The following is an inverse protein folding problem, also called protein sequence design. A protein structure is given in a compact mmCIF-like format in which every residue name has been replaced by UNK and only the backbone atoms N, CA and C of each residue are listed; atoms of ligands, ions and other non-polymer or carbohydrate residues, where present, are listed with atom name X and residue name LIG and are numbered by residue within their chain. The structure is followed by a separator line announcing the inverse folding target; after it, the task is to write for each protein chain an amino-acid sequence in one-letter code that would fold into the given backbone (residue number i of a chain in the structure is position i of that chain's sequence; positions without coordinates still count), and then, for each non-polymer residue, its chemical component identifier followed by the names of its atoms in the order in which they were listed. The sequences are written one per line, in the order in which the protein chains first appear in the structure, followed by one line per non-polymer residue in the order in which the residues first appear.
data_IF_516919782959
#
_entry.id   IF_516919782959
#
_cell.length_a   1.000
_cell.length_b   1.000
_cell.length_c   1.000
_cell.angle_alpha   90.00
_cell.angle_beta   90.00
_cell.angle_gamma   90.00
#
_symmetry.space_group_name_H-M   'P 1'
#
loop_
_entity.id
_entity.type
_entity.pdbx_description
1 polymer ?
#
# COMPACT_ATOMS: atom_id res chain seq x y z
N UNK A 1 3.92 29.45 14.32
CA UNK A 1 2.35 28.73 13.19
C UNK A 1 2.00 28.75 11.98
N UNK A 2 2.11 29.95 11.32
CA UNK A 2 1.75 29.67 10.10
C UNK A 2 2.82 29.93 8.98
N UNK A 3 4.13 29.82 9.09
CA UNK A 3 5.53 29.32 8.78
C UNK A 3 5.18 27.47 8.78
N UNK A 4 4.79 27.19 9.66
CA UNK A 4 5.03 25.68 10.18
C UNK A 4 4.07 24.86 9.35
N UNK A 5 2.54 25.52 9.00
CA UNK A 5 1.21 25.10 8.28
C UNK A 5 1.68 24.93 6.98
N UNK A 6 2.34 26.27 6.28
CA UNK A 6 2.90 26.76 5.05
C UNK A 6 3.71 25.45 4.82
N UNK A 7 4.42 24.70 5.73
CA UNK A 7 5.63 23.70 5.56
C UNK A 7 5.03 22.05 5.20
N UNK A 8 3.98 21.92 6.23
CA UNK A 8 3.67 20.87 6.78
C UNK A 8 2.25 20.14 6.00
N UNK A 9 1.21 20.97 5.86
CA UNK A 9 0.37 21.27 4.63
C UNK A 9 1.13 20.83 3.30
N UNK A 10 1.90 21.33 2.40
CA UNK A 10 2.43 21.04 1.36
C UNK A 10 3.38 19.76 1.15
N UNK A 11 3.88 19.26 2.53
CA UNK A 11 4.91 18.78 2.57
C UNK A 11 3.78 17.71 3.19
N UNK A 12 2.65 17.22 3.85
CA UNK A 12 1.69 15.94 3.64
C UNK A 12 0.72 15.94 2.59
N UNK A 13 0.36 16.44 1.79
CA UNK A 13 -0.51 16.67 0.47
C UNK A 13 0.65 16.03 -0.24
N UNK A 14 2.13 16.45 -0.65
CA UNK A 14 3.38 16.59 -1.37
C UNK A 14 3.05 14.60 -1.48
N UNK A 15 3.50 14.24 -0.31
CA UNK A 15 3.13 12.66 0.26
C UNK A 15 2.09 12.22 -0.14
N UNK A 16 0.86 12.29 0.09
CA UNK A 16 -0.07 11.92 -0.55
C UNK A 16 -0.34 11.95 -1.88
N UNK A 17 0.03 12.77 -2.42
CA UNK A 17 -0.09 13.18 -3.89
C UNK A 17 1.01 12.06 -4.97
N UNK A 18 2.57 12.18 -3.73
CA UNK A 18 3.35 10.84 -4.85
C UNK A 18 3.01 9.23 -4.48
N UNK A 19 2.48 9.28 -2.96
CA UNK A 19 2.06 7.83 -3.10
C UNK A 19 0.94 7.22 -3.99
N UNK A 20 -0.02 8.66 -4.22
CA UNK A 20 -1.59 8.05 -4.94
C UNK A 20 -0.53 7.97 -6.56
N UNK A 21 0.08 8.54 -7.08
CA UNK A 21 0.72 8.38 -8.33
C UNK A 21 1.56 7.50 -8.36
N UNK A 22 2.20 6.55 -7.20
CA UNK A 22 2.61 5.56 -7.25
C UNK A 22 2.39 4.29 -7.20
N UNK A 23 0.80 3.95 -6.73
CA UNK A 23 0.25 2.85 -6.75
C UNK A 23 -1.21 3.04 -7.56
N UNK A 24 -1.63 4.36 -8.04
CA UNK A 24 -2.68 4.34 -8.53
C UNK A 24 -2.26 3.76 -10.36
N UNK A 25 -2.82 2.72 -11.03
CA UNK A 25 -2.93 2.61 -12.19
C UNK A 25 -3.30 3.63 -12.96
N UNK A 26 -3.42 3.29 -14.30
CA UNK A 26 -3.79 4.68 -15.38
C UNK A 26 -5.67 4.65 -15.61
N UNK A 27 -6.24 3.15 -15.27
CA UNK A 27 -7.40 2.71 -15.75
C UNK A 27 -8.47 3.33 -14.19
N UNK A 28 -8.19 3.81 -13.43
CA UNK A 28 -8.48 3.92 -12.13
C UNK A 28 -9.02 4.99 -11.77
N UNK A 29 -10.41 4.77 -11.93
CA UNK A 29 -11.72 5.48 -11.67
C UNK A 29 -11.09 6.99 -10.46
N UNK A 30 -11.84 8.68 -11.39
CA UNK A 30 -10.89 9.56 -10.33
C UNK A 30 -11.65 9.73 -9.15
N UNK A 31 -12.93 9.34 -8.99
CA UNK A 31 -13.56 8.97 -7.78
C UNK A 31 -12.94 8.55 -6.63
N UNK A 32 -12.16 7.08 -7.04
CA UNK A 32 -11.68 5.97 -5.97
C UNK A 32 -10.35 6.71 -5.87
N UNK A 33 -9.30 7.31 -6.75
CA UNK A 33 -8.26 8.57 -6.46
C UNK A 33 -8.52 9.10 -5.27
N UNK A 34 -9.59 10.38 -5.64
CA UNK A 34 -9.98 11.03 -4.38
C UNK A 34 -10.71 10.84 -3.39
N UNK A 35 -11.08 9.87 -3.23
CA UNK A 35 -11.44 9.08 -2.13
C UNK A 35 -10.05 8.24 -0.81
N UNK A 36 -9.83 7.75 -1.65
CA UNK A 36 -7.94 7.04 -0.99
C UNK A 36 -7.10 8.30 -0.66
N UNK A 37 -7.12 9.25 -1.60
CA UNK A 37 -6.39 10.46 -1.47
C UNK A 37 -6.65 11.08 0.15
N UNK A 38 -8.07 11.27 -0.12
CA UNK A 38 -8.52 12.09 1.14
C UNK A 38 -8.45 10.86 2.53
N UNK A 39 -8.38 9.97 2.16
CA UNK A 39 -8.10 8.51 3.74
C UNK A 39 -6.80 9.04 3.63
N UNK A 40 -6.12 8.70 3.07
CA UNK A 40 -4.53 9.26 3.15
C UNK A 40 -3.97 9.76 4.15
N UNK A 41 -5.00 11.38 3.46
CA UNK A 41 -4.64 12.46 3.85
C UNK A 41 -5.58 12.87 5.53
N UNK A 42 -6.20 12.03 5.30
CA UNK A 42 -6.85 12.24 7.01
C UNK A 42 -5.86 11.04 8.20
N UNK A 43 -5.27 10.37 7.06
CA UNK A 43 -4.19 9.55 7.81
C UNK A 43 -2.70 10.25 8.59
N UNK A 44 -2.57 10.90 7.77
CA UNK A 44 -1.15 11.41 7.67
C UNK A 44 -1.55 13.11 8.16
N UNK A 45 -2.99 13.46 8.66
CA UNK A 45 -3.21 14.63 9.40
C UNK A 45 -2.53 14.69 10.65
N UNK A 46 -1.72 13.73 11.22
CA UNK A 46 -1.41 13.98 12.29
C UNK A 46 -0.11 14.51 12.82
N UNK A 47 0.52 14.56 11.05
CA UNK A 47 1.54 15.19 10.91
C UNK A 47 1.69 17.10 11.57
N UNK A 48 0.08 17.10 11.33
CA UNK A 48 -0.03 18.52 11.55
C UNK A 48 -0.73 18.98 12.81
N UNK A 49 -1.51 18.24 13.27
CA UNK A 49 -2.54 18.45 14.00
C UNK A 49 -1.98 17.90 15.31
N UNK A 50 -1.00 16.92 15.67
CA UNK A 50 -0.15 16.69 16.87
C UNK A 50 0.88 18.09 17.23
N UNK A 51 1.75 18.51 16.45
CA UNK A 51 2.68 19.75 17.05
C UNK A 51 1.87 20.90 17.01
N UNK A 52 0.36 21.36 16.09
CA UNK A 52 -0.32 21.79 16.32
C UNK A 52 -1.38 22.28 18.12
N UNK A 53 -1.74 21.04 18.38
CA UNK A 53 -1.88 20.49 19.76
C UNK A 53 -1.53 21.07 20.74
N UNK A 54 -0.33 20.53 20.52
CA UNK A 54 0.87 20.85 21.74
C UNK A 54 1.35 22.59 21.70
N UNK A 55 1.56 22.86 20.78
CA UNK A 55 1.62 24.62 20.34
C UNK A 55 0.08 25.25 21.39
N UNK A 56 -0.78 24.67 20.97
CA UNK A 56 -1.99 25.09 21.71
C UNK A 56 -1.96 25.04 22.97
N UNK A 57 -1.74 23.96 23.33
CA UNK A 57 -1.68 23.80 25.14
C UNK A 57 -0.20 25.13 25.80
N UNK A 58 0.82 24.85 25.21
CA UNK A 58 1.87 24.96 26.09
C UNK A 58 1.60 27.25 25.34
N UNK A 59 0.82 27.60 24.81
CA UNK A 59 0.17 29.01 24.60
C UNK A 59 -0.85 29.28 25.16
N UNK A 60 -1.63 28.75 25.88
CA UNK A 60 -3.01 28.63 26.71
C UNK A 60 -4.14 29.33 25.76
N UNK A 61 -3.53 29.06 24.18
CA UNK A 61 -4.81 29.56 23.17
C UNK A 61 -6.44 28.82 23.11
N UNK A 62 -7.26 29.79 23.34
CA UNK A 62 -8.48 29.62 22.97
C UNK A 62 -8.55 27.92 22.33
N UNK A 63 -9.42 26.79 23.44
CA UNK A 63 -8.92 25.88 22.67
C UNK A 63 -10.61 25.16 21.22
N UNK A 64 -10.47 26.08 20.63
CA UNK A 64 -12.05 25.80 19.69
C UNK A 64 -11.33 25.01 18.25
N UNK A 65 -10.34 25.55 17.95
CA UNK A 65 -10.06 25.27 16.40
C UNK A 65 -9.59 23.69 16.35
N UNK A 66 -8.21 23.56 17.43
CA UNK A 66 -8.35 22.16 16.89
C UNK A 66 -8.76 20.78 17.59
N UNK A 67 -9.65 21.14 18.70
CA UNK A 67 -10.98 20.31 18.65
C UNK A 67 -11.73 20.00 17.24
N UNK A 68 -12.22 21.05 16.44
CA UNK A 68 -13.09 20.96 15.58
C UNK A 68 -12.00 19.53 14.28
N UNK A 69 -11.07 20.28 14.25
CA UNK A 69 -9.94 19.23 13.47
C UNK A 69 -9.93 17.73 13.76
N UNK A 70 -10.19 17.38 14.89
CA UNK A 70 -9.56 16.21 15.54
C UNK A 70 -10.64 15.97 15.52
N UNK A 71 -11.96 16.16 15.93
CA UNK A 71 -13.22 15.31 15.62
C UNK A 71 -13.40 15.17 13.98
N UNK A 72 -13.19 15.90 13.07
CA UNK A 72 -13.45 15.99 11.35
C UNK A 72 -12.85 15.08 11.26
N UNK A 73 -11.32 15.10 11.38
CA UNK A 73 -10.25 13.52 11.10
C UNK A 73 -10.60 12.15 11.46
N UNK A 74 -11.10 12.52 12.99
CA UNK A 74 -11.73 11.35 13.25
C UNK A 74 -13.11 10.87 12.49
N UNK A 75 -14.17 11.53 12.63
CA UNK A 75 -15.19 10.75 12.01
C UNK A 75 -15.17 10.29 10.39
N UNK A 76 -14.20 11.60 9.71
CA UNK A 76 -14.02 11.07 8.03
C UNK A 76 -13.67 9.34 8.16
N UNK A 77 -12.40 9.64 9.01
CA UNK A 77 -11.45 8.04 8.86
C UNK A 77 -12.59 7.01 9.16
N UNK A 78 -13.06 7.41 10.31
CA UNK A 78 -14.32 6.54 11.13
C UNK A 78 -15.23 5.89 9.86
N UNK A 79 -15.87 6.87 9.11
CA UNK A 79 -16.85 6.74 7.89
C UNK A 79 -16.30 6.44 6.69
N UNK A 80 -14.83 6.91 5.83
CA UNK A 80 -13.95 6.40 5.32
C UNK A 80 -13.72 4.63 5.38
N UNK A 81 -13.62 4.43 6.56
CA UNK A 81 -12.80 3.14 6.93
C UNK A 81 -14.55 1.72 7.22
N UNK A 82 -15.34 2.72 7.65
CA UNK A 82 -16.47 1.12 7.63
C UNK A 82 -18.01 1.89 6.73
N UNK A 83 -17.53 2.97 5.92
CA UNK A 83 -18.62 2.98 5.07
C UNK A 83 -18.46 2.67 3.66
N UNK A 84 -17.75 4.29 3.45
CA UNK A 84 -17.17 4.61 2.14
C UNK A 84 -16.16 3.60 1.38
N UNK A 85 -15.00 3.29 1.81
CA UNK A 85 -13.96 2.47 0.95
C UNK A 85 -14.56 1.17 0.59
N UNK A 86 -15.35 0.82 2.00
CA UNK A 86 -15.63 -1.02 1.78
C UNK A 86 -16.76 -1.02 0.54
N UNK A 87 -17.96 -0.28 0.47
CA UNK A 87 -18.63 0.04 -0.66
C UNK A 87 -17.81 0.57 -1.83
N UNK A 88 -17.32 1.11 -1.71
CA UNK A 88 -16.66 1.81 -3.24
C UNK A 88 -15.88 0.35 -3.70
N UNK A 89 -14.87 -0.32 -2.82
CA UNK A 89 -14.33 -1.60 -3.34
C UNK A 89 -15.24 -2.96 -3.89
N UNK A 90 -16.65 -2.81 -3.30
CA UNK A 90 -17.98 -3.90 -3.55
C UNK A 90 -18.18 -3.19 -4.48
N UNK A 91 -18.38 -2.08 -5.31
CA UNK A 91 -19.19 -1.17 -6.41
C UNK A 91 -17.61 -1.64 -7.88
N UNK A 92 -16.46 -1.84 -6.96
CA UNK A 92 -15.52 -1.61 -8.62
C UNK A 92 -15.07 -3.06 -8.96
N UNK A 93 -15.33 -3.34 -7.74
CA UNK A 93 -15.80 -5.12 -7.78
C UNK A 93 -16.34 -5.95 -8.81
N UNK A 94 -17.91 -5.45 -8.64
CA UNK A 94 -18.99 -5.78 -8.81
C UNK A 94 -18.95 -5.95 -10.08
N UNK A 95 -19.42 -7.09 -11.03
CA UNK A 95 -19.49 -7.24 -12.63
C UNK A 95 -20.96 -6.94 -13.30
N UNK A 96 -22.07 -6.40 -12.49
CA UNK A 96 -23.10 -6.19 -13.13
C UNK A 96 -23.24 -4.66 -13.69
N UNK A 97 -24.11 -4.42 -14.59
CA UNK A 97 -24.27 -4.06 -15.49
C UNK A 97 -24.51 -2.80 -15.55
N UNK A 98 -25.43 -2.49 -14.66
CA UNK A 98 -25.77 -1.14 -13.61
C UNK A 98 -25.52 -0.76 -12.42
N UNK A 99 -25.50 0.67 -12.67
CA UNK A 99 -24.79 1.13 -11.29
C UNK A 99 -26.06 0.97 -9.98
N UNK A 100 -26.86 0.92 -10.23
CA UNK A 100 -27.78 0.52 -9.46
C UNK A 100 -27.61 -0.98 -9.02
N UNK A 101 -27.11 -1.93 -9.58
CA UNK A 101 -27.17 -3.62 -9.09
C UNK A 101 -25.79 -3.18 -8.99
N UNK A 102 -24.52 -3.09 -9.08
CA UNK A 102 -23.48 -2.76 -8.88
C UNK A 102 -23.39 -2.52 -6.93
N UNK A 103 -24.28 -1.42 -7.07
CA UNK A 103 -24.39 -0.75 -5.79
C UNK A 103 -24.86 -1.41 -4.11
N UNK A 104 -26.26 -2.32 -4.86
CA UNK A 104 -26.80 -3.77 -4.55
C UNK A 104 -25.77 -4.74 -4.11
N UNK A 105 -25.23 -5.15 -4.69
CA UNK A 105 -24.39 -6.06 -4.66
C UNK A 105 -23.15 -5.93 -3.72
N UNK A 106 -22.77 -4.22 -3.79
CA UNK A 106 -21.40 -3.99 -3.08
C UNK A 106 -21.94 -3.90 -1.41
N UNK A 107 -23.09 -3.36 -1.21
CA UNK A 107 -23.57 -3.10 -0.05
C UNK A 107 -24.28 -4.12 0.52
N UNK A 108 -24.91 -5.38 -0.15
CA UNK A 108 -24.98 -6.39 0.10
C UNK A 108 -24.18 -7.22 1.10
N UNK A 109 -23.08 -7.55 0.46
CA UNK A 109 -21.74 -8.15 0.42
C UNK A 109 -21.23 -7.45 1.81
N UNK A 110 -21.07 -6.04 1.86
CA UNK A 110 -20.56 -4.96 2.82
C UNK A 110 -21.35 -5.32 4.45
N UNK A 111 -22.60 -5.73 3.90
CA UNK A 111 -24.22 -6.41 5.31
C UNK A 111 -23.51 -7.96 5.34
N UNK A 112 -23.64 -8.59 4.34
CA UNK A 112 -23.20 -9.91 5.15
C UNK A 112 -22.05 -9.60 5.84
N UNK A 113 -20.86 -9.25 5.41
CA UNK A 113 -19.49 -9.24 6.45
C UNK A 113 -19.86 -8.47 7.66
N UNK A 114 -20.59 -7.19 7.79
CA UNK A 114 -21.17 -6.82 9.33
C UNK A 114 -22.04 -7.50 10.07
N UNK A 115 -22.79 -8.62 9.39
CA UNK A 115 -23.79 -9.57 10.08
C UNK A 115 -22.74 -10.40 10.44
N UNK A 116 -21.80 -11.04 10.03
CA UNK A 116 -20.91 -12.28 10.30
C UNK A 116 -19.82 -11.10 12.08
N UNK A 117 -19.40 -10.06 11.28
CA UNK A 117 -18.75 -9.22 12.60
C UNK A 117 -19.66 -9.35 13.66
N UNK A 118 -21.11 -8.90 13.37
CA UNK A 118 -21.84 -7.96 14.37
C UNK A 118 -22.45 -9.67 15.38
N UNK A 119 -22.52 -10.78 14.71
CA UNK A 119 -23.27 -12.11 15.02
C UNK A 119 -21.99 -12.54 16.08
N UNK A 120 -20.55 -12.39 15.77
CA UNK A 120 -19.29 -13.06 16.59
C UNK A 120 -19.28 -11.99 18.26
N UNK A 121 -19.53 -10.29 17.63
CA UNK A 121 -19.94 -9.81 18.62
C UNK A 121 -20.36 -9.74 19.67
N UNK A 122 -21.74 -9.94 19.03
CA UNK A 122 -23.25 -10.89 20.21
C UNK A 122 -22.51 -11.89 20.97
N UNK A 123 -22.02 -13.05 19.99
CA UNK A 123 -21.90 -14.10 20.97
C UNK A 123 -20.78 -13.49 22.29
N UNK A 124 -19.90 -12.79 22.30
CA UNK A 124 -18.75 -12.24 23.11
C UNK A 124 -19.79 -11.62 24.31
N UNK A 125 -20.79 -10.47 23.95
CA UNK A 125 -21.73 -10.09 24.45
C UNK A 125 -22.15 -10.88 25.64
N UNK A 126 -23.03 -12.22 25.03
CA UNK A 126 -23.69 -13.33 25.73
C UNK A 126 -22.52 -13.63 26.40
N UNK A 127 -21.59 -14.46 26.36
CA UNK A 127 -20.54 -14.69 27.23
C UNK A 127 -20.12 -13.53 28.10
N UNK A 128 -19.84 -12.59 28.28
CA UNK A 128 -19.54 -11.80 29.32
C UNK A 128 -21.15 -11.35 30.53
N UNK A 129 -22.19 -11.53 29.63
CA UNK A 129 -23.35 -11.47 30.89
C UNK A 129 -23.81 -12.51 31.42
N UNK A 130 -23.35 -13.48 30.82
CA UNK A 130 -23.40 -15.18 31.79
C UNK A 130 -21.71 -15.11 32.60
N UNK A 131 -21.07 -14.61 32.42
CA UNK A 131 -19.73 -13.94 33.45
C UNK A 131 -19.58 -12.83 34.21
N UNK A 132 -20.80 -11.82 33.95
CA UNK A 132 -20.99 -10.99 34.92
C UNK A 132 -20.90 -11.20 36.53
N UNK A 133 -20.81 -12.47 37.18
CA UNK A 133 -20.88 -12.69 38.52
C UNK A 133 -19.85 -12.50 38.86
N UNK A 134 -18.27 -12.08 37.87
CA UNK A 134 -17.16 -11.84 38.28
C UNK A 134 -16.45 -10.45 37.81
N UNK A 135 -17.57 -9.70 36.98
CA UNK A 135 -17.21 -8.07 36.97
C UNK A 135 -18.65 -7.10 37.45
N UNK A 136 -18.10 -6.69 37.90
CA UNK A 136 -19.28 -4.95 38.33
C UNK A 136 -19.01 -4.13 37.39
N UNK A 137 -18.14 -4.02 35.67
CA UNK A 137 -17.94 -3.62 34.88
C UNK A 137 -19.01 -2.95 33.54
N UNK A 138 -20.07 -1.73 34.03
CA UNK A 138 -20.46 -1.65 32.63
C UNK A 138 -20.55 -1.81 31.33
N UNK A 139 -21.13 -2.75 30.17
CA UNK A 139 -20.66 -3.02 28.80
C UNK A 139 -20.20 -1.97 28.22
N UNK A 140 -20.59 -0.94 28.37
CA UNK A 140 -19.74 0.75 27.55
C UNK A 140 -18.05 0.36 27.81
N UNK A 141 -17.79 0.19 29.27
CA UNK A 141 -16.64 -0.03 29.67
C UNK A 141 -15.68 -1.01 29.34
N UNK A 142 -16.14 -2.33 28.87
CA UNK A 142 -15.71 -3.05 28.35
C UNK A 142 -15.63 -2.81 27.05
N UNK A 143 -16.82 -2.07 26.54
CA UNK A 143 -16.09 -2.33 24.67
C UNK A 143 -15.32 -1.12 24.63
N UNK A 144 -15.06 0.09 25.62
CA UNK A 144 -13.98 1.00 25.36
C UNK A 144 -12.86 0.71 25.76
N UNK A 145 -12.68 -0.47 26.67
CA UNK A 145 -11.33 -1.12 26.68
C UNK A 145 -10.63 -2.10 25.71
N UNK A 146 -11.61 -2.65 25.33
CA UNK A 146 -11.50 -3.48 24.10
C UNK A 146 -10.88 -2.52 22.86
N UNK A 147 -11.57 -1.80 22.53
CA UNK A 147 -11.25 -1.40 21.43
C UNK A 147 -10.29 -0.32 21.79
N UNK A 148 -9.27 0.30 22.90
CA UNK A 148 -8.13 0.56 23.05
C UNK A 148 -7.21 -0.42 22.97
N UNK A 149 -7.58 -1.79 23.63
CA UNK A 149 -6.76 -2.92 23.49
C UNK A 149 -6.53 -3.31 22.08
N UNK A 150 -7.43 -3.71 21.11
CA UNK A 150 -7.38 -3.46 19.95
C UNK A 150 -6.11 -2.60 19.45
N UNK A 151 -6.54 -1.37 19.70
CA UNK A 151 -5.71 -0.26 18.92
C UNK A 151 -3.76 -0.19 19.46
N UNK A 152 -3.77 -0.61 20.58
CA UNK A 152 -2.66 -0.29 20.97
C UNK A 152 -2.26 -1.81 20.46
N UNK A 153 -2.85 -2.89 20.74
CA UNK A 153 -2.15 -4.59 20.16
C UNK A 153 -1.60 -4.51 18.84
N UNK A 154 -2.66 -3.84 17.81
CA UNK A 154 -2.26 -3.29 16.34
C UNK A 154 -1.58 -2.44 16.37
N UNK A 155 -0.95 -1.48 17.08
CA UNK A 155 0.20 -0.40 17.23
C UNK A 155 1.31 -1.08 17.03
N UNK A 156 1.43 -1.86 18.53
CA UNK A 156 2.65 -2.32 19.02
C UNK A 156 2.96 -3.42 17.87
N UNK A 157 2.19 -3.89 17.01
CA UNK A 157 2.50 -5.50 16.17
C UNK A 157 3.14 -4.46 15.05
N UNK A 158 2.41 -3.57 14.33
CA UNK A 158 2.47 -2.44 13.31
C UNK A 158 3.95 -2.04 13.72
N UNK A 159 4.24 -1.01 14.81
CA UNK A 159 5.13 -0.27 14.93
C UNK A 159 6.47 -1.32 15.17
N UNK A 160 6.42 -2.21 16.06
CA UNK A 160 7.49 -3.81 16.21
C UNK A 160 7.77 -3.52 15.40
N UNK A 161 7.22 -3.86 14.24
CA UNK A 161 7.47 -4.89 12.91
C UNK A 161 8.19 -3.39 11.96
N UNK A 162 7.84 -2.11 11.43
CA UNK A 162 8.15 -0.79 10.97
C UNK A 162 9.64 -0.75 11.80
N UNK A 163 9.41 -0.72 13.49
CA UNK A 163 10.83 -0.69 13.60
C UNK A 163 12.22 -1.12 13.71
N UNK A 164 11.79 -2.83 13.26
CA UNK A 164 13.05 -3.89 13.28
C UNK A 164 13.19 -4.26 11.09
N UNK A 165 12.35 -4.11 10.47
CA UNK A 165 12.48 -4.67 9.49
C UNK A 165 12.65 -3.50 8.80
N UNK A 166 12.37 -2.28 8.88
CA UNK A 166 13.11 -1.13 7.79
C UNK A 166 14.06 -1.08 8.06
N UNK A 167 15.00 -0.87 9.22
CA UNK A 167 16.23 -0.51 8.82
C UNK A 167 17.31 -1.65 8.72
N UNK A 168 16.73 -3.09 8.94
CA UNK A 168 17.01 -4.22 8.60
C UNK A 168 17.57 -4.60 6.74
N UNK A 169 16.08 -4.16 6.18
CA UNK A 169 15.47 -4.31 4.83
C UNK A 169 16.27 -3.49 4.05
N UNK A 170 16.44 -2.03 4.65
CA UNK A 170 17.62 -1.01 3.87
C UNK A 170 19.26 -1.36 3.79
N UNK A 171 19.88 -2.31 5.38
CA UNK A 171 20.99 -2.77 5.32
C UNK A 171 21.46 -3.97 4.29
N UNK A 172 20.04 -4.80 4.35
CA UNK A 172 20.28 -6.09 3.49
C UNK A 172 20.55 -5.57 1.96
N UNK A 173 19.69 -4.42 1.84
CA UNK A 173 19.71 -3.84 0.51
C UNK A 173 21.24 -2.84 0.06
N UNK A 174 21.82 -2.41 0.73
CA UNK A 174 22.65 -1.65 1.03
C UNK A 174 24.24 -2.80 0.75
N UNK A 175 24.19 -3.65 1.62
CA UNK A 175 24.69 -4.50 0.85
C UNK A 175 24.81 -5.39 -0.73
N UNK A 176 25.85 -4.27 -1.61
CA UNK A 176 26.28 -5.12 -2.71
C UNK A 176 26.62 -6.42 -3.01
N UNK A 177 25.95 -7.52 -2.87
CA UNK A 177 26.96 -8.57 -2.28
C UNK A 177 26.06 -9.27 -3.62
N UNK A 178 26.92 -10.88 -3.79
CA UNK A 178 26.06 -12.29 -4.31
C UNK A 178 24.62 -12.25 -3.64
N UNK A 179 24.59 -12.35 -1.96
CA UNK A 179 23.35 -12.79 -1.58
C UNK A 179 22.15 -11.61 -2.11
N UNK A 180 22.21 -10.32 -2.87
CA UNK A 180 21.09 -9.43 -3.35
C UNK A 180 20.79 -10.00 -4.39
N UNK A 181 22.03 -10.22 -5.33
CA UNK A 181 21.76 -10.43 -6.44
C UNK A 181 21.00 -12.15 -6.61
N UNK A 182 21.21 -13.04 -5.83
CA UNK A 182 20.40 -14.66 -5.29
C UNK A 182 18.99 -14.11 -5.07
N UNK A 183 18.78 -12.95 -4.20
CA UNK A 183 17.54 -12.98 -3.82
C UNK A 183 16.69 -12.21 -4.66
N UNK A 184 17.33 -11.81 -5.62
CA UNK A 184 16.80 -10.65 -6.96
C UNK A 184 16.15 -11.80 -7.46
N UNK A 185 17.04 -12.69 -8.24
CA UNK A 185 17.43 -13.71 -9.39
C UNK A 185 16.13 -14.87 -8.95
N UNK A 186 16.03 -14.80 -8.05
CA UNK A 186 15.01 -15.93 -6.94
C UNK A 186 13.75 -15.07 -6.51
N UNK A 187 13.35 -14.35 -7.11
CA UNK A 187 12.37 -13.31 -6.75
C UNK A 187 11.74 -13.10 -8.26
N UNK A 188 12.65 -12.63 -9.27
CA UNK A 188 12.46 -12.50 -10.76
C UNK A 188 11.51 -13.93 -11.38
N UNK A 189 12.29 -15.09 -10.89
CA UNK A 189 11.78 -16.37 -11.20
C UNK A 189 10.69 -16.66 -10.68
N UNK A 190 10.08 -16.35 -9.41
CA UNK A 190 8.76 -16.43 -8.81
C UNK A 190 7.78 -15.35 -9.53
N UNK A 191 8.24 -14.23 -9.66
CA UNK A 191 7.48 -13.38 -10.26
C UNK A 191 7.03 -13.82 -11.52
N UNK A 192 8.41 -14.45 -12.45
CA UNK A 192 7.81 -14.96 -13.72
C UNK A 192 6.70 -16.21 -13.64
N UNK A 193 6.84 -17.08 -13.09
CA UNK A 193 5.86 -17.98 -12.75
C UNK A 193 4.27 -17.30 -12.07
N UNK A 194 4.24 -16.42 -11.37
CA UNK A 194 3.13 -15.42 -11.03
C UNK A 194 3.00 -15.29 -12.69
N UNK A 195 3.41 -14.88 -13.40
CA UNK A 195 2.95 -13.90 -14.57
C UNK A 195 2.58 -15.35 -15.42
N UNK A 196 3.11 -16.58 -15.45
CA UNK A 196 2.39 -17.09 -16.34
C UNK A 196 1.08 -17.95 -15.56
N UNK A 197 1.00 -18.20 -14.59
CA UNK A 197 -0.40 -18.63 -13.67
C UNK A 197 -1.35 -17.55 -14.67
N UNK A 198 -1.15 -16.29 -14.22
CA UNK A 198 -2.07 -15.13 -14.58
C UNK A 198 -1.83 -14.91 -16.13
N UNK A 199 -1.19 -15.14 -17.14
CA UNK A 199 -1.22 -15.41 -18.82
C UNK A 199 -2.40 -16.39 -19.03
N UNK A 200 -2.17 -17.54 -18.40
CA UNK A 200 -3.30 -18.72 -18.35
C UNK A 200 -4.60 -18.51 -18.28
N UNK A 201 -4.50 -17.80 -16.83
CA UNK A 201 -6.33 -17.63 -16.15
C UNK A 201 -6.77 -16.36 -17.10
N UNK A 202 -5.99 -15.57 -17.53
CA UNK A 202 -6.55 -14.40 -18.70
C UNK A 202 -6.71 -15.06 -20.16
N UNK A 203 -5.90 -16.07 -20.19
CA UNK A 203 -6.46 -16.61 -21.67
C UNK A 203 -7.42 -17.59 -21.37
N UNK A 204 -7.71 -18.46 -20.01
CA UNK A 204 -8.95 -19.19 -20.01
C UNK A 204 -10.12 -18.17 -19.94
N UNK A 205 -10.00 -17.28 -19.75
CA UNK A 205 -11.24 -16.35 -19.04
C UNK A 205 -11.51 -15.73 -20.81
N UNK A 206 -10.47 -15.38 -21.63
CA UNK A 206 -11.02 -14.84 -22.94
C UNK A 206 -11.38 -16.07 -24.18
N UNK A 207 -11.34 -17.27 -23.86
CA UNK A 207 -11.82 -18.24 -24.02
C UNK A 207 -13.33 -18.45 -24.11
N UNK A 208 -13.42 -18.47 -22.82
CA UNK A 208 -14.91 -18.52 -21.92
C UNK A 208 -15.12 -17.87 -22.63
N UNK A 209 -15.43 -16.37 -22.70
CA UNK A 209 -16.11 -15.40 -23.08
C UNK A 209 -16.62 -15.89 -24.19
N UNK A 210 -15.09 -16.07 -25.29
CA UNK A 210 -15.74 -16.38 -27.26
C UNK A 210 -16.39 -17.27 -27.02
N UNK A 211 -16.56 -18.50 -26.28
CA UNK A 211 -16.85 -19.74 -26.21
C UNK A 211 -18.83 -19.32 -25.60
N UNK A 212 -19.17 -18.40 -24.69
CA UNK A 212 -20.31 -18.11 -24.68
C UNK A 212 -20.41 -17.87 -25.57
N UNK A 213 -19.82 -16.05 -26.33
CA UNK A 213 -20.74 -15.61 -27.39
C UNK A 213 -20.93 -16.35 -28.71
N UNK A 214 -20.02 -17.15 -28.93
CA UNK A 214 -20.23 -18.13 -29.96
C UNK A 214 -21.57 -19.15 -29.64
N UNK A 215 -22.10 -19.99 -28.69
CA UNK A 215 -23.29 -20.53 -28.19
C UNK A 215 -24.21 -19.77 -28.55
N UNK A 216 -24.16 -18.19 -28.07
CA UNK A 216 -25.55 -17.23 -27.91
C UNK A 216 -25.92 -17.20 -29.15
N UNK A 217 -27.32 -17.14 -29.17
CA UNK A 217 -28.35 -16.90 -30.53
C UNK A 217 -28.14 -14.97 -30.51
N UNK A 218 -28.34 -14.78 -31.88
CA UNK A 218 -28.33 -13.89 -31.85
C UNK A 218 -30.28 -12.95 -31.60
N UNK A 219 -30.95 -13.86 -31.32
CA UNK A 219 -32.23 -13.37 -30.57
C UNK A 219 -32.18 -13.50 -29.07
N UNK A 220 -31.19 -14.09 -28.96
CA UNK A 220 -30.96 -13.86 -27.04
C UNK A 220 -31.27 -13.06 -26.19
N UNK A 221 -32.19 -12.82 -25.15
CA UNK A 221 -32.61 -11.54 -24.40
C UNK A 221 -31.32 -11.24 -23.68
N UNK A 222 -30.07 -12.25 -23.64
CA UNK A 222 -28.34 -12.02 -23.05
C UNK A 222 -28.19 -11.27 -23.78
N UNK A 223 -27.95 -11.59 -25.02
CA UNK A 223 -27.80 -10.89 -25.81
C UNK A 223 -26.52 -9.36 -25.67
N UNK A 224 -27.80 -8.36 -25.21
CA UNK A 224 -26.86 -7.05 -25.31
C UNK A 224 -25.88 -7.13 -23.75
N UNK A 225 -26.36 -7.87 -23.38
CA UNK A 225 -25.50 -8.02 -21.68
C UNK A 225 -23.65 -9.04 -22.59
N UNK A 226 -23.97 -9.77 -23.26
CA UNK A 226 -22.65 -9.99 -24.03
C UNK A 226 -21.96 -9.38 -24.87
N UNK A 227 -22.87 -8.64 -25.84
CA UNK A 227 -22.21 -7.44 -26.80
C UNK A 227 -21.81 -6.40 -25.73
N UNK A 228 -21.69 -6.05 -24.51
CA UNK A 228 -20.88 -5.17 -23.82
C UNK A 228 -19.39 -6.03 -23.06
N UNK A 229 -20.05 -7.12 -22.66
CA UNK A 229 -18.06 -8.24 -22.69
C UNK A 229 -17.03 -7.94 -24.05
N UNK A 230 -18.15 -8.17 -25.40
CA UNK A 230 -17.33 -8.73 -26.67
C UNK A 230 -16.57 -6.83 -26.79
N UNK A 231 -17.56 -6.09 -26.73
CA UNK A 231 -16.68 -4.49 -26.78
C UNK A 231 -15.70 -4.75 -25.73
N UNK A 232 -15.63 -4.71 -24.50
CA UNK A 232 -14.83 -4.35 -23.41
C UNK A 232 -13.70 -5.52 -23.68
N UNK A 233 -13.71 -6.55 -24.03
CA UNK A 233 -12.60 -7.81 -24.72
C UNK A 233 -12.28 -7.33 -25.76
N UNK A 234 -13.14 -6.78 -26.80
CA UNK A 234 -12.39 -6.24 -28.11
C UNK A 234 -11.06 -4.91 -27.60
N UNK A 235 -11.41 -4.52 -26.70
CA UNK A 235 -11.21 -3.03 -26.23
C UNK A 235 -9.96 -3.44 -25.99
N UNK A 236 -9.69 -4.05 -24.71
CA UNK A 236 -8.43 -5.08 -23.69
C UNK A 236 -7.58 -5.29 -24.86
N UNK A 237 -7.98 -6.28 -25.91
CA UNK A 237 -6.89 -7.13 -26.83
C UNK A 237 -6.56 -6.04 -27.83
N UNK A 238 -6.81 -4.67 -27.96
CA UNK A 238 -6.52 -3.42 -28.81
C UNK A 238 -5.19 -2.87 -28.30
N UNK A 239 -5.53 -3.04 -26.99
CA UNK A 239 -4.32 -2.31 -25.58
C UNK A 239 -3.37 -2.77 -25.89
N UNK A 240 -3.29 -4.54 -26.15
CA UNK A 240 -1.95 -5.04 -26.15
C UNK A 240 -2.16 -6.07 -27.15
N UNK A 241 -1.55 -5.71 -28.71
CA UNK A 241 -1.79 -6.78 -29.59
C UNK A 241 -0.47 -7.74 -29.46
N UNK A 242 0.06 -7.51 -28.41
CA UNK A 242 1.25 -8.18 -28.45
C UNK A 242 1.02 -9.46 -27.43
N UNK A 243 -0.21 -9.64 -26.81
CA UNK A 243 -0.95 -10.64 -25.87
C UNK A 243 -1.03 -11.48 -26.75
N UNK A 244 -1.00 -13.15 -27.04
CA UNK A 244 -1.48 -14.00 -27.89
C UNK A 244 -2.12 -15.03 -26.90
N UNK A 245 -3.47 -15.16 -26.72
CA UNK A 245 -3.90 -16.21 -25.91
C UNK A 245 -3.27 -17.70 -26.11
N UNK A 246 -2.60 -18.38 -25.02
CA UNK A 246 -2.79 -19.55 -25.20
C UNK A 246 -4.13 -21.12 -24.91
N UNK A 247 -3.80 -21.78 -25.56
CA UNK A 247 -5.18 -22.60 -25.88
C UNK A 247 -5.68 -22.76 -24.79
N UNK A 248 -7.01 -22.46 -24.27
CA UNK A 248 -7.51 -22.73 -22.84
C UNK A 248 -7.88 -24.01 -22.64
N UNK A 249 -7.79 -24.72 -21.46
CA UNK A 249 -8.44 -26.04 -20.55
C UNK A 249 -9.52 -25.29 -20.12
N UNK A 250 -10.80 -25.97 -20.61
CA UNK A 250 -11.67 -25.83 -20.02
C UNK A 250 -12.26 -26.61 -19.09
N UNK A 251 -12.55 -25.55 -17.66
CA UNK A 251 -12.74 -26.80 -16.50
C UNK A 251 -14.33 -26.94 -16.66
N UNK A 252 -14.63 -28.04 -15.88
CA UNK A 252 -16.48 -28.39 -15.67
C UNK A 252 -17.08 -27.90 -15.33
N UNK A 253 -17.50 -26.47 -15.11
CA UNK A 253 -17.67 -25.49 -14.76
C UNK A 253 -17.76 -24.21 -15.60
N UNK A 254 -17.10 -24.30 -16.47
CA UNK A 254 -16.80 -23.15 -17.23
C UNK A 254 -17.73 -22.76 -18.33
N UNK A 255 -19.05 -23.06 -18.65
CA UNK A 255 -19.66 -23.20 -19.82
C UNK A 255 -20.95 -22.85 -19.58
N UNK A 256 -21.92 -22.62 -17.82
CA UNK A 256 -22.76 -22.43 -17.63
C UNK A 256 -23.36 -20.57 -17.54
N UNK A 257 -22.39 -19.95 -18.25
CA UNK A 257 -22.88 -18.67 -17.98
C UNK A 257 -23.66 -18.03 -19.15
N UNK A 258 -25.04 -18.53 -19.68
CA UNK A 258 -25.80 -18.34 -20.91
C UNK A 258 -27.04 -18.83 -20.02
N UNK A 259 -26.89 -18.85 -18.48
CA UNK A 259 -28.18 -18.88 -17.38
C UNK A 259 -29.04 -17.60 -17.31
N UNK A 260 -28.64 -16.64 -16.51
CA UNK A 260 -29.03 -15.74 -15.84
C UNK A 260 -28.24 -14.08 -16.21
N UNK A 261 -28.99 -12.94 -15.94
CA UNK A 261 -28.02 -11.77 -15.62
C UNK A 261 -27.21 -11.72 -14.48
N UNK A 262 -26.58 -12.38 -13.62
CA UNK A 262 -25.67 -13.25 -12.43
C UNK A 262 -25.06 -13.33 -12.71
N UNK A 263 -25.16 -14.62 -13.61
CA UNK A 263 -23.95 -15.39 -14.56
C UNK A 263 -22.91 -14.56 -15.70
N UNK A 264 -23.91 -13.94 -16.60
CA UNK A 264 -23.13 -12.52 -17.61
C UNK A 264 -22.08 -11.52 -16.47
N UNK A 265 -22.76 -10.97 -15.14
CA UNK A 265 -22.49 -10.11 -14.21
C UNK A 265 -20.70 -11.07 -14.15
N UNK A 266 -21.10 -12.34 -13.41
CA UNK A 266 -20.16 -13.18 -13.10
C UNK A 266 -19.25 -13.06 -14.05
N UNK A 267 -19.12 -13.48 -15.12
CA UNK A 267 -18.21 -14.02 -16.33
C UNK A 267 -17.38 -12.27 -16.83
N UNK A 268 -18.41 -11.39 -17.04
CA UNK A 268 -17.59 -9.95 -17.11
C UNK A 268 -16.39 -9.39 -15.88
N UNK A 269 -16.94 -9.86 -14.44
CA UNK A 269 -15.99 -9.78 -13.35
C UNK A 269 -14.90 -10.52 -13.41
N UNK A 270 -14.83 -11.60 -13.45
CA UNK A 270 -14.06 -12.63 -14.16
C UNK A 270 -12.88 -12.53 -15.11
N UNK A 271 -13.44 -12.13 -15.95
CA UNK A 271 -12.52 -11.53 -17.62
C UNK A 271 -12.11 -10.24 -16.93
N UNK A 272 -12.45 -9.18 -16.36
CA UNK A 272 -12.06 -7.66 -15.74
C UNK A 272 -10.71 -8.38 -14.64
N UNK A 273 -11.44 -9.06 -13.42
CA UNK A 273 -10.11 -9.44 -13.07
C UNK A 273 -8.79 -10.11 -13.01
N UNK A 274 -9.20 -11.03 -14.17
CA UNK A 274 -8.08 -11.99 -15.02
C UNK A 274 -7.14 -10.79 -15.26
N UNK A 275 -8.03 -10.36 -16.08
CA UNK A 275 -7.20 -9.24 -17.34
C UNK A 275 -6.34 -7.87 -16.20
N UNK A 276 -7.00 -7.84 -14.85
CA UNK A 276 -6.24 -6.33 -14.13
C UNK A 276 -4.97 -7.01 -13.30
N UNK A 277 -5.56 -8.47 -12.85
CA UNK A 277 -4.22 -9.71 -12.61
C UNK A 277 -2.81 -10.20 -13.56
N UNK A 278 -3.64 -9.69 -14.79
CA UNK A 278 -2.33 -10.39 -15.57
C UNK A 278 -0.98 -9.25 -16.05
N UNK A 279 -2.23 -7.32 -15.74
CA UNK A 279 -1.43 -6.40 -16.19
C UNK A 279 -0.42 -6.44 -15.24
N UNK A 280 -1.20 -6.36 -13.81
CA UNK A 280 -0.64 -6.38 -12.58
C UNK A 280 0.91 -7.25 -12.44
N UNK A 281 0.68 -8.68 -12.76
CA UNK A 281 1.80 -9.37 -12.84
C UNK A 281 2.69 -9.06 -14.05
N UNK A 282 2.68 -8.13 -15.15
CA UNK A 282 3.41 -8.03 -15.94
C UNK A 282 4.20 -7.04 -15.28
N UNK A 283 3.68 -5.69 -14.69
CA UNK A 283 4.20 -4.69 -14.37
C UNK A 283 5.10 -4.97 -12.91
N UNK A 284 4.69 -6.09 -12.00
CA UNK A 284 5.39 -6.19 -11.16
C UNK A 284 6.78 -7.50 -11.38
N UNK A 285 6.74 -8.21 -12.39
CA UNK A 285 7.49 -8.94 -13.36
C UNK A 285 8.68 -8.01 -13.81
N UNK A 286 8.00 -7.27 -14.82
CA UNK A 286 9.16 -5.79 -15.48
C UNK A 286 9.51 -4.65 -14.68
N UNK A 287 9.30 -4.76 -13.19
CA UNK A 287 9.97 -3.77 -12.64
C UNK A 287 11.55 -4.56 -11.56
N UNK A 288 10.53 -6.22 -11.46
CA UNK A 288 11.61 -6.74 -10.57
C UNK A 288 12.98 -7.08 -11.98
N UNK A 289 12.87 -7.68 -12.98
CA UNK A 289 13.59 -7.38 -14.11
C UNK A 289 14.61 -6.52 -14.51
N UNK A 290 14.25 -5.29 -14.29
CA UNK A 290 14.83 -4.04 -14.56
C UNK A 290 15.85 -3.28 -13.53
N UNK A 291 15.16 -3.93 -12.25
CA UNK A 291 16.27 -3.88 -11.08
C UNK A 291 16.75 -5.26 -10.87
N UNK A 292 17.03 -6.48 -11.53
CA UNK A 292 17.62 -7.06 -11.18
C UNK A 292 19.11 -6.85 -12.36
N UNK A 293 18.48 -6.61 -13.77
CA UNK A 293 19.76 -5.88 -14.53
C UNK A 293 20.43 -4.82 -14.32
N UNK A 294 19.48 -3.92 -13.68
CA UNK A 294 20.60 -2.67 -13.16
C UNK A 294 21.71 -2.78 -11.58
N UNK A 295 21.37 -3.78 -11.41
CA UNK A 295 21.67 -4.75 -9.93
C UNK A 295 23.28 -5.04 -10.49
N UNK A 296 22.88 -5.69 -11.66
CA UNK A 296 23.81 -6.50 -12.35
C UNK A 296 25.08 -5.99 -13.41
N UNK A 297 24.62 -4.80 -13.93
CA UNK A 297 25.32 -3.44 -14.40
C UNK A 297 25.86 -3.11 -13.30
N UNK A 298 25.51 -2.68 -12.20
CA UNK A 298 26.60 -2.02 -11.11
C UNK A 298 27.64 -2.97 -10.46
N UNK A 299 27.22 -4.36 -10.46
CA UNK A 299 28.01 -5.37 -9.92
C UNK A 299 29.43 -5.24 -11.34
N UNK A 300 29.06 -5.44 -12.26
CA UNK A 300 30.02 -5.56 -13.51
C UNK A 300 31.11 -4.32 -13.57
N UNK A 301 30.26 -3.18 -12.79
CA UNK A 301 31.05 -1.93 -13.77
C UNK A 301 31.99 -1.56 -12.40
N UNK A 302 31.40 -2.30 -11.17
CA UNK A 302 32.35 -1.90 -9.75
C UNK A 302 33.63 -3.19 -9.88
N UNK A 303 33.12 -4.45 -10.37
CA UNK A 303 34.55 -5.46 -10.79
C UNK A 303 35.29 -4.87 -11.61
N UNK A 304 35.09 -4.41 -12.70
CA UNK A 304 35.86 -3.75 -13.64
C UNK A 304 35.91 -2.09 -13.80
N UNK A 305 36.29 -1.78 -12.10
CA UNK A 305 36.50 -0.24 -12.11
C UNK A 305 37.94 0.04 -12.63
N UNK A 306 38.57 -0.79 -12.22
CA UNK A 306 40.24 -0.41 -12.98
C UNK A 306 40.26 -0.46 -14.64
N UNK A 307 39.82 -1.66 -15.13
CA UNK A 307 39.88 -1.51 -16.82
C UNK A 307 38.87 -0.48 -17.37
N UNK A 308 38.16 0.08 -16.61
CA UNK A 308 36.81 1.53 -17.37
C UNK A 308 37.28 2.43 -17.26
N UNK A 309 38.44 2.91 -16.04
CA UNK A 309 38.65 4.04 -16.04
C UNK A 309 37.51 4.72 -15.19
N UNK A 310 36.90 4.16 -14.31
CA UNK A 310 35.81 4.47 -13.46
C UNK A 310 34.45 5.28 -14.30
N UNK A 311 34.55 4.98 -15.19
CA UNK A 311 33.12 5.06 -16.15
C UNK A 311 32.00 4.09 -15.68
N UNK A 312 31.01 4.51 -15.52
CA UNK A 312 29.32 3.72 -15.24
C UNK A 312 29.16 3.52 -17.31
N UNK A 313 28.94 2.06 -17.25
CA UNK A 313 28.24 1.76 -18.05
C UNK A 313 27.10 1.07 -18.18
N UNK A 314 25.97 1.27 -18.75
CA UNK A 314 24.78 0.94 -18.54
C UNK A 314 24.09 -0.07 -19.84
N UNK A 315 23.41 -1.08 -19.25
CA UNK A 315 23.28 -1.78 -20.41
C UNK A 315 21.74 -1.24 -20.63
N UNK A 316 21.15 -0.02 -20.01
CA UNK A 316 20.08 0.69 -20.45
C UNK A 316 20.04 1.60 -21.29
N UNK A 317 21.36 2.39 -21.11
CA UNK A 317 21.77 3.50 -22.30
C UNK A 317 22.51 3.56 -23.06
N UNK A 318 22.05 4.30 -24.50
CA UNK A 318 23.66 4.66 -24.91
C UNK A 318 24.88 5.46 -24.30
N UNK A 319 25.68 4.97 -24.92
CA UNK A 319 27.45 6.02 -24.21
C UNK A 319 27.00 7.71 -24.21
N UNK A 320 26.78 8.53 -23.36
CA UNK A 320 26.62 9.81 -23.90
C UNK A 320 28.11 10.32 -24.18
N UNK A 321 27.36 11.13 -25.34
CA UNK A 321 28.35 11.82 -26.34
C UNK A 321 28.57 13.62 -25.68
N UNK A 322 29.67 13.92 -26.26
CA UNK A 322 30.24 14.97 -25.90
C UNK A 322 31.05 15.01 -24.87
N UNK A 323 31.70 16.30 -24.28
CA UNK A 323 33.07 16.56 -23.68
C UNK A 323 32.56 16.57 -21.94
N UNK A 324 31.18 16.71 -21.71
CA UNK A 324 31.28 16.43 -20.47
C UNK A 324 30.27 14.87 -20.08
N UNK A 325 30.18 14.31 -21.35
CA UNK A 325 29.87 12.61 -21.27
C UNK A 325 30.96 12.22 -19.91
N UNK A 326 32.26 11.91 -20.24
CA UNK A 326 32.81 11.41 -19.50
C UNK A 326 32.52 11.48 -17.80
N UNK A 327 32.91 13.10 -17.41
CA UNK A 327 32.54 13.42 -16.20
C UNK A 327 31.09 12.95 -15.54
N UNK A 328 30.32 12.93 -15.89
CA UNK A 328 28.85 12.58 -15.91
C UNK A 328 29.05 11.20 -15.60
N UNK A 329 29.22 10.27 -16.37
CA UNK A 329 29.52 8.93 -16.42
C UNK A 329 30.46 8.23 -14.73
N UNK A 330 31.49 9.35 -14.82
CA UNK A 330 32.17 9.20 -13.29
C UNK A 330 31.57 9.81 -12.14
N UNK A 331 30.55 10.74 -12.47
CA UNK A 331 29.98 11.25 -11.36
C UNK A 331 28.93 9.77 -11.02
N UNK A 332 28.04 9.62 -12.21
CA UNK A 332 27.21 8.54 -11.81
C UNK A 332 27.39 6.89 -11.20
N UNK A 333 29.08 6.79 -11.98
CA UNK A 333 29.35 5.67 -10.72
C UNK A 333 29.84 5.58 -9.72
N UNK A 334 30.70 6.90 -9.12
CA UNK A 334 30.63 7.08 -7.46
C UNK A 334 29.13 7.71 -7.01
N UNK A 335 28.13 7.92 -7.63
CA UNK A 335 26.72 7.94 -7.33
C UNK A 335 26.50 6.40 -6.64
N UNK A 336 26.50 5.83 -7.68
CA UNK A 336 25.28 4.16 -7.54
C UNK A 336 26.60 3.04 -7.17
N UNK A 337 27.94 3.02 -7.00
CA UNK A 337 28.79 2.06 -7.33
C UNK A 337 28.73 2.33 -5.43
N UNK A 338 29.10 2.90 -4.91
CA UNK A 338 29.91 3.53 -4.12
C UNK A 338 29.00 4.76 -2.50
N UNK A 339 28.82 6.01 -3.33
CA UNK A 339 28.25 6.69 -2.49
C UNK A 339 26.72 6.37 -2.37
N UNK A 340 26.43 5.50 -2.80
CA UNK A 340 23.91 5.31 -2.65
C UNK A 340 23.98 3.80 -1.01
N UNK A 341 25.44 3.21 -1.44
CA UNK A 341 25.82 2.19 -0.52
C UNK A 341 26.20 2.64 0.81
N UNK A 342 26.72 3.44 1.11
CA UNK A 342 27.03 4.09 2.22
C UNK A 342 26.12 4.75 2.88
N UNK A 343 25.23 5.92 1.94
CA UNK A 343 24.11 6.24 2.44
C UNK A 343 22.84 5.52 2.67
N UNK A 344 23.09 4.56 2.38
CA UNK A 344 22.10 3.46 2.95
C UNK A 344 22.39 2.61 4.13
N UNK A 345 24.05 2.45 4.29
CA UNK A 345 24.29 2.09 5.32
C UNK A 345 24.18 2.78 6.92
N UNK A 346 24.69 4.18 6.42
CA UNK A 346 24.37 4.95 7.05
C UNK A 346 22.62 5.00 7.72
N UNK A 347 22.22 4.93 6.66
CA UNK A 347 20.80 5.46 7.48
C UNK A 347 20.15 4.28 7.78
N UNK A 348 20.82 3.10 7.34
CA UNK A 348 20.09 1.63 8.49
C UNK A 348 20.63 1.81 9.69
N UNK A 349 21.69 2.12 10.32
CA UNK A 349 22.61 2.41 11.27
C UNK A 349 21.63 3.74 12.10
N UNK A 350 21.54 4.53 11.35
CA UNK A 350 20.74 5.68 12.19
C UNK A 350 19.06 5.13 12.81
N UNK A 351 18.30 4.52 11.52
CA UNK A 351 17.09 3.75 12.12
C UNK A 351 17.11 3.12 13.37
N UNK A 352 17.95 2.14 12.68
CA UNK A 352 18.53 0.58 13.86
C UNK A 352 18.95 1.46 15.71
N UNK A 353 19.43 2.50 15.53
CA UNK A 353 19.56 3.10 16.31
C UNK A 353 18.40 3.87 17.13
N UNK A 354 18.04 4.74 16.17
CA UNK A 354 16.07 5.06 16.83
C UNK A 354 15.24 4.40 17.54
N UNK A 355 15.33 2.91 16.81
CA UNK A 355 14.30 1.71 16.94
C UNK A 355 15.19 1.43 18.55
N UNK A 356 16.26 1.17 18.62
CA UNK A 356 16.43 0.79 19.70
C UNK A 356 16.59 2.02 21.00
N UNK A 357 16.38 3.29 21.16
CA UNK A 357 16.08 4.37 21.30
C UNK A 357 14.59 4.59 21.76
N UNK A 358 13.86 3.73 20.83
CA UNK A 358 12.57 3.80 21.00
C UNK A 358 11.23 2.40 21.93
N UNK A 359 12.30 1.12 21.84
CA UNK A 359 12.40 0.24 22.22
C UNK A 359 12.86 0.57 24.14
N UNK A 360 14.00 1.36 24.23
CA UNK A 360 14.40 1.33 25.72
C UNK A 360 13.98 2.32 26.05
N UNK A 361 12.97 3.83 25.24
CA UNK A 361 12.32 4.22 26.16
C UNK A 361 10.93 3.82 26.53
N UNK A 362 9.87 3.10 25.30
CA UNK A 362 8.72 2.21 26.24
C UNK A 362 9.39 1.40 27.64
N UNK A 363 10.27 0.41 27.39
CA UNK A 363 11.25 -0.47 28.16
C UNK A 363 11.30 0.28 29.33
N UNK A 364 11.31 1.67 29.57
CA UNK A 364 11.62 2.33 30.60
C UNK A 364 11.19 3.37 31.56
N UNK A 365 9.50 3.19 30.99
CA UNK A 365 8.17 3.94 31.25
C UNK A 365 7.41 2.85 32.45
N UNK A 366 7.80 2.00 32.75
CA UNK A 366 7.27 0.92 33.96
C UNK A 366 8.20 1.18 35.06
N UNK A 367 9.69 1.28 35.27
CA UNK A 367 10.65 1.34 36.28
C UNK A 367 10.94 2.50 36.39
N UNK A 368 11.56 3.13 37.94
CA UNK A 368 11.92 4.25 38.11
C UNK A 368 13.00 4.69 37.88
N UNK A 369 13.73 3.80 37.08
CA UNK A 369 15.13 4.49 36.28
C UNK A 369 15.15 4.74 35.08
N UNK A 370 15.26 6.02 34.64
CA UNK A 370 15.08 7.17 33.87
C UNK A 370 16.45 6.01 32.85
N UNK A 371 16.07 5.15 32.41
CA UNK A 371 17.13 4.93 31.21
C UNK A 371 16.54 5.56 29.75
N UNK A 372 15.64 6.01 29.75
CA UNK A 372 15.32 6.43 28.28
C UNK A 372 16.66 7.60 27.65
N UNK A 373 17.28 6.97 26.47
CA UNK A 373 17.82 8.14 26.07
C UNK A 373 17.26 9.79 25.35
N UNK A 374 16.15 9.79 25.67
CA UNK A 374 15.77 10.75 25.06
C UNK A 374 15.34 11.79 26.41
N UNK A 375 14.99 10.83 27.89
CA UNK A 375 15.16 11.91 28.78
C UNK A 375 16.54 12.46 29.51
N UNK A 376 17.67 11.44 28.71
CA UNK A 376 19.05 12.01 29.55
C UNK A 376 19.60 12.87 28.48
N UNK A 377 18.54 12.72 27.09
CA UNK A 377 19.44 13.85 26.19
C UNK A 377 18.38 15.27 26.47
N UNK A 378 17.28 15.01 26.88
CA UNK A 378 16.72 16.08 27.58
C UNK A 378 17.41 17.15 28.84
N UNK A 379 17.67 16.05 29.74
CA UNK A 379 18.14 16.78 31.02
C UNK A 379 19.83 17.06 31.07
N UNK A 380 20.64 16.48 29.55
CA UNK A 380 21.60 16.88 29.40
C UNK A 380 22.01 18.15 28.43
N UNK A 381 21.06 18.13 27.46
CA UNK A 381 20.34 19.44 26.68
C UNK A 381 19.96 20.85 27.44
N UNK A 382 19.42 20.42 28.79
CA UNK A 382 18.86 21.41 29.25
C UNK A 382 19.15 22.78 30.21
N UNK A 383 20.38 22.96 29.28
CA UNK A 383 20.58 24.30 29.84
C UNK A 383 21.31 24.81 28.58
N UNK A 384 21.70 24.72 27.60
CA UNK A 384 21.93 25.17 26.13
C UNK A 384 20.60 25.26 24.85
N UNK A 385 20.00 26.22 25.05
CA UNK A 385 19.25 26.92 24.33
C UNK A 385 17.88 26.49 23.88
N UNK A 386 17.00 27.76 24.30
CA UNK A 386 15.76 28.75 23.56
C UNK A 386 14.44 27.80 23.11
N UNK A 387 14.77 26.88 22.67
CA UNK A 387 12.91 26.54 22.23
C UNK A 387 12.22 25.57 22.51
N UNK A 388 12.43 25.15 23.43
CA UNK A 388 11.60 23.83 24.32
C UNK A 388 11.88 24.06 25.56
N UNK A 389 11.08 25.24 26.60
CA UNK A 389 10.86 25.01 28.08
C UNK A 389 9.58 24.42 28.44
N UNK A 390 9.87 23.23 28.78
CA UNK A 390 8.91 22.52 29.84
C UNK A 390 9.38 23.16 30.81
N UNK A 391 8.67 24.24 31.53
CA UNK A 391 9.07 24.20 33.16
C UNK A 391 8.03 24.50 33.97
N UNK A 392 8.01 23.58 34.79
CA UNK A 392 6.53 23.25 35.78
C UNK A 392 5.67 22.80 35.67
#
# INVERSE_FOLDING_TARGET
MWVFYLISLPLTLGMVVVTLRYFAGPAVPRYVVATVGYAWFCSLSIIILVPADIWQTLTASAKGGIGFFWSWSYWSTFILTWAVVPTIQGYEDAGDFTVKERLKTSIHMNLLFYSIVGAIGLIGVILLLIMHRAWDGGIVGFAMACSNTFGLVTGAFLLGFGLSEIPRNIWKNASLGLSRQKVLSHRVAKMAVKLDNAHQEYSNAIVVAQATSNQMSKRDILRPYMDIIDNMLSQMLREDPSFKPSGGRFGENDMDYDTDDKSMATLRRQLRRAHEEYYRGKSEYMTCVMEALKLEDTIKNYERRDASGWKYVSSFRDRRSGTLGPILDTIEFIWQCILRKQLQKAFAVILGCMSAAILLAEATLLPSVDLSLFSILIKVVGKQEVLVQVRN
#
